data_IF_566138964179
#
_entry.id   IF_566138964179
#
_cell.length_a   1.000
_cell.length_b   1.000
_cell.length_c   1.000
_cell.angle_alpha   90.00
_cell.angle_beta   90.00
_cell.angle_gamma   90.00
#
_symmetry.space_group_name_H-M   'P 1'
#
loop_
_entity.id
_entity.type
_entity.pdbx_description
1 polymer ?
#
# COMPACT_ATOMS: atom_id res chain seq x y z
N UNK A 1 -9.53 -9.82 -70.43
CA UNK A 1 -10.51 -10.33 -70.55
C UNK A 1 -11.67 -10.27 -70.41
N UNK A 2 -13.09 -9.78 -71.45
CA UNK A 2 -13.98 -9.65 -71.35
C UNK A 2 -14.70 -8.21 -70.77
N UNK A 3 -14.83 -7.44 -71.93
CA UNK A 3 -16.00 -6.22 -72.27
C UNK A 3 -17.70 -7.17 -72.03
N UNK A 4 -18.84 -6.79 -71.19
CA UNK A 4 -19.97 -6.78 -71.83
C UNK A 4 -21.06 -5.12 -70.56
N UNK A 5 -21.27 -4.23 -71.97
CA UNK A 5 -22.67 -3.79 -72.81
C UNK A 5 -23.62 -3.74 -71.42
N UNK A 6 -24.01 -2.03 -72.42
CA UNK A 6 -24.88 -1.79 -71.71
C UNK A 6 -26.10 -2.35 -71.62
N UNK A 7 -27.69 -2.25 -70.88
CA UNK A 7 -28.85 -1.66 -71.44
C UNK A 7 -29.96 -1.05 -70.87
N UNK A 8 -30.69 -0.15 -71.49
CA UNK A 8 -31.34 0.62 -71.41
C UNK A 8 -32.74 -0.07 -71.32
N UNK A 9 -33.82 0.28 -70.16
CA UNK A 9 -34.95 0.64 -70.38
C UNK A 9 -36.05 1.71 -70.13
N UNK A 10 -36.54 2.24 -71.13
CA UNK A 10 -37.55 3.42 -70.80
C UNK A 10 -38.81 2.77 -70.32
N UNK A 11 -38.85 4.15 -69.35
CA UNK A 11 -40.70 3.89 -69.60
C UNK A 11 -40.81 5.68 -69.43
N UNK A 12 -41.37 6.36 -70.66
CA UNK A 12 -42.46 7.30 -70.97
C UNK A 12 -43.08 8.06 -70.13
N UNK A 13 -43.01 9.52 -70.27
CA UNK A 13 -44.36 10.43 -69.68
C UNK A 13 -44.25 11.48 -70.85
N UNK A 14 -45.26 11.10 -72.08
CA UNK A 14 -45.21 11.82 -72.84
C UNK A 14 -46.19 13.52 -72.09
N UNK A 15 -45.36 14.87 -72.35
CA UNK A 15 -46.62 15.64 -72.15
C UNK A 15 -46.87 16.59 -73.61
N UNK A 16 -48.25 17.00 -72.91
CA UNK A 16 -49.52 17.57 -74.16
C UNK A 16 -48.87 18.72 -74.07
N UNK A 17 -48.34 19.28 -75.25
CA UNK A 17 -47.99 20.91 -75.34
C UNK A 17 -49.17 21.80 -75.69
N UNK A 18 -49.80 22.54 -74.75
CA UNK A 18 -50.65 23.59 -74.81
C UNK A 18 -49.44 24.94 -74.71
N UNK A 19 -49.88 25.31 -76.07
CA UNK A 19 -48.81 26.52 -76.53
C UNK A 19 -49.88 27.73 -75.98
N UNK A 20 -49.20 27.94 -74.62
CA UNK A 20 -49.49 29.70 -74.27
C UNK A 20 -48.33 30.61 -74.50
N UNK A 21 -48.44 31.10 -75.50
CA UNK A 21 -47.58 32.50 -76.31
C UNK A 21 -46.42 32.79 -74.99
N UNK A 22 -45.58 32.33 -75.11
CA UNK A 22 -43.92 32.79 -74.34
C UNK A 22 -43.68 34.78 -74.85
N UNK A 23 -43.85 35.45 -74.26
CA UNK A 23 -43.25 36.21 -73.76
C UNK A 23 -41.90 35.95 -73.37
N UNK A 24 -41.19 36.06 -75.04
CA UNK A 24 -39.80 35.69 -74.80
C UNK A 24 -39.12 36.77 -74.35
N UNK A 25 -38.04 36.63 -73.54
CA UNK A 25 -37.54 37.58 -72.50
C UNK A 25 -37.19 37.48 -71.35
N UNK A 26 -37.87 37.04 -70.11
CA UNK A 26 -38.30 37.23 -68.82
C UNK A 26 -38.09 35.32 -68.15
N UNK A 27 -38.12 34.55 -68.61
CA UNK A 27 -38.64 33.45 -67.91
C UNK A 27 -36.78 32.66 -67.43
N UNK A 28 -36.04 32.68 -68.27
CA UNK A 28 -34.67 31.76 -68.41
C UNK A 28 -33.50 32.88 -67.46
N UNK A 29 -33.76 34.20 -67.25
CA UNK A 29 -32.87 34.80 -66.60
C UNK A 29 -33.74 34.79 -65.25
N UNK A 30 -34.88 34.59 -65.13
CA UNK A 30 -35.56 34.23 -63.77
C UNK A 30 -35.51 33.31 -63.14
N UNK A 31 -35.52 32.10 -63.58
CA UNK A 31 -35.48 30.71 -63.15
C UNK A 31 -33.73 30.71 -63.03
N UNK A 32 -33.00 31.14 -63.64
CA UNK A 32 -31.75 31.84 -63.10
C UNK A 32 -30.97 32.13 -61.94
N UNK A 33 -31.64 33.24 -61.68
CA UNK A 33 -31.56 34.35 -60.93
C UNK A 33 -32.16 33.91 -59.37
N UNK A 34 -33.79 32.95 -59.94
CA UNK A 34 -33.72 32.22 -58.84
C UNK A 34 -33.39 31.09 -57.95
N UNK A 35 -32.29 30.55 -58.87
CA UNK A 35 -31.35 29.35 -58.28
C UNK A 35 -30.05 30.31 -57.66
N UNK A 36 -29.68 31.36 -58.39
CA UNK A 36 -28.40 31.97 -57.54
C UNK A 36 -29.09 32.55 -56.17
N UNK A 37 -30.23 33.33 -56.59
CA UNK A 37 -30.57 33.93 -54.92
C UNK A 37 -30.84 32.76 -53.78
N UNK A 38 -31.51 31.66 -54.12
CA UNK A 38 -31.18 30.85 -53.51
C UNK A 38 -30.25 29.90 -52.87
N UNK A 39 -29.45 29.70 -53.36
CA UNK A 39 -27.77 29.42 -53.25
C UNK A 39 -27.22 30.56 -52.31
N UNK A 40 -27.53 31.79 -52.54
CA UNK A 40 -26.80 32.92 -51.50
C UNK A 40 -27.76 32.74 -50.47
N UNK A 41 -28.94 32.38 -50.23
CA UNK A 41 -29.64 32.29 -49.16
C UNK A 41 -29.62 30.81 -48.12
N UNK A 42 -29.48 30.32 -48.93
CA UNK A 42 -29.09 28.81 -48.37
C UNK A 42 -27.61 28.93 -47.47
N UNK A 43 -26.42 29.62 -48.16
CA UNK A 43 -24.80 29.88 -47.74
C UNK A 43 -24.87 30.99 -46.44
N UNK A 44 -26.17 31.77 -46.67
CA UNK A 44 -26.17 32.90 -45.57
C UNK A 44 -26.59 32.19 -44.47
N UNK A 45 -27.67 31.88 -44.75
CA UNK A 45 -28.03 30.54 -43.66
C UNK A 45 -26.96 29.81 -42.61
N UNK A 46 -26.55 28.61 -43.57
CA UNK A 46 -25.48 27.82 -42.96
C UNK A 46 -24.05 28.72 -42.37
N UNK A 47 -24.08 30.29 -42.97
CA UNK A 47 -22.81 31.02 -42.43
C UNK A 47 -23.43 31.31 -40.83
N UNK A 48 -24.67 31.78 -40.77
CA UNK A 48 -25.61 32.22 -39.68
C UNK A 48 -25.21 31.00 -38.27
N UNK A 49 -25.64 30.09 -38.95
CA UNK A 49 -25.37 28.75 -37.95
C UNK A 49 -24.24 28.59 -37.56
N UNK A 50 -23.51 28.41 -38.65
CA UNK A 50 -21.46 27.88 -37.98
C UNK A 50 -21.42 29.40 -37.38
N UNK A 51 -21.75 30.12 -37.65
CA UNK A 51 -21.19 31.55 -36.62
C UNK A 51 -21.75 31.51 -35.15
N UNK A 52 -23.01 31.38 -35.14
CA UNK A 52 -23.58 30.86 -33.64
C UNK A 52 -22.82 29.83 -33.37
N UNK A 53 -22.93 28.73 -33.78
CA UNK A 53 -22.32 27.51 -33.55
C UNK A 53 -21.03 27.54 -32.53
N UNK A 54 -20.06 28.41 -33.14
CA UNK A 54 -18.92 28.91 -32.84
C UNK A 54 -18.85 29.73 -31.44
N UNK A 55 -19.97 30.88 -31.02
CA UNK A 55 -19.94 31.86 -30.35
C UNK A 55 -20.06 30.64 -29.04
N UNK A 56 -21.34 29.94 -29.64
CA UNK A 56 -21.55 28.71 -28.35
C UNK A 56 -20.31 27.87 -27.82
N UNK A 57 -19.63 27.41 -28.64
CA UNK A 57 -18.46 26.54 -28.19
C UNK A 57 -17.49 27.52 -27.73
N UNK A 58 -17.28 28.65 -27.77
CA UNK A 58 -16.03 29.67 -27.33
C UNK A 58 -16.81 29.67 -26.14
N UNK A 59 -18.38 30.18 -26.06
CA UNK A 59 -18.84 30.44 -24.06
C UNK A 59 -18.49 29.09 -23.49
N UNK A 60 -18.66 27.99 -23.92
CA UNK A 60 -18.83 26.81 -23.47
C UNK A 60 -17.27 26.53 -22.84
N UNK A 61 -16.17 26.75 -23.83
CA UNK A 61 -14.80 26.51 -24.02
C UNK A 61 -14.59 27.40 -22.33
N UNK A 62 -14.66 28.97 -22.27
CA UNK A 62 -14.64 29.71 -21.07
C UNK A 62 -15.39 29.67 -20.15
N UNK A 63 -16.36 28.94 -20.35
CA UNK A 63 -16.95 28.42 -18.96
C UNK A 63 -16.15 27.26 -18.27
N UNK A 64 -15.68 26.63 -18.99
CA UNK A 64 -15.19 25.02 -18.57
C UNK A 64 -13.27 25.53 -18.11
N UNK A 65 -13.10 26.83 -18.97
CA UNK A 65 -11.29 27.48 -18.07
C UNK A 65 -11.82 28.12 -16.46
N UNK A 66 -13.03 28.81 -16.38
CA UNK A 66 -13.06 29.14 -15.26
C UNK A 66 -13.66 28.24 -14.04
N UNK A 67 -14.64 27.42 -14.68
CA UNK A 67 -14.42 26.54 -13.45
C UNK A 67 -13.22 25.25 -13.22
N UNK A 68 -12.58 24.93 -14.23
CA UNK A 68 -11.02 24.38 -13.95
C UNK A 68 -10.45 25.32 -13.66
N UNK A 69 -9.89 26.51 -13.11
CA UNK A 69 -9.25 27.63 -12.94
C UNK A 69 -9.80 27.30 -11.19
N UNK A 70 -11.39 27.92 -11.31
CA UNK A 70 -11.59 27.54 -9.69
C UNK A 70 -11.48 26.39 -8.94
N UNK A 71 -11.74 25.40 -9.93
CA UNK A 71 -10.82 24.42 -8.85
C UNK A 71 -9.55 23.99 -8.23
N UNK A 72 -8.49 24.47 -9.52
CA UNK A 72 -7.45 24.19 -9.42
C UNK A 72 -7.02 24.95 -8.61
N UNK A 73 -7.37 26.57 -8.18
CA UNK A 73 -7.08 27.04 -6.75
C UNK A 73 -7.76 26.63 -5.61
N UNK A 74 -8.87 25.68 -5.45
CA UNK A 74 -9.39 25.21 -4.36
C UNK A 74 -8.69 23.75 -4.36
N UNK A 75 -7.48 23.18 -4.54
CA UNK A 75 -6.40 22.73 -4.66
C UNK A 75 -6.90 21.06 -5.58
N UNK A 76 -8.25 20.77 -6.13
CA UNK A 76 -8.33 19.84 -6.36
C UNK A 76 -8.21 19.33 -8.02
N UNK A 77 -7.12 19.45 -7.81
CA UNK A 77 -6.29 18.89 -9.12
C UNK A 77 -6.56 17.75 -10.33
N UNK A 78 -7.36 17.19 -9.97
CA UNK A 78 -8.27 15.89 -10.68
C UNK A 78 -9.22 16.06 -11.32
N UNK A 79 -10.27 16.54 -10.42
CA UNK A 79 -11.17 17.60 -10.72
C UNK A 79 -10.85 18.96 -11.75
N UNK A 80 -10.25 19.42 -11.87
CA UNK A 80 -9.49 20.46 -12.70
C UNK A 80 -9.37 19.77 -13.61
N UNK A 81 -8.25 18.78 -14.12
CA UNK A 81 -7.97 18.29 -15.22
C UNK A 81 -9.22 17.80 -16.10
N UNK A 82 -10.01 17.34 -15.24
CA UNK A 82 -11.42 16.80 -15.97
C UNK A 82 -11.87 18.23 -17.11
N UNK A 83 -12.06 19.42 -16.37
CA UNK A 83 -12.65 20.20 -16.42
C UNK A 83 -11.75 20.65 -18.10
N UNK A 84 -10.41 20.64 -17.91
CA UNK A 84 -9.56 21.63 -19.00
C UNK A 84 -9.27 20.46 -19.92
N UNK A 85 -9.60 19.41 -19.85
CA UNK A 85 -10.05 17.96 -21.18
C UNK A 85 -11.05 18.31 -21.55
N UNK A 86 -12.35 18.78 -21.16
CA UNK A 86 -13.67 19.03 -21.55
C UNK A 86 -13.46 20.62 -22.33
N UNK A 87 -12.73 21.65 -22.21
CA UNK A 87 -12.19 22.83 -22.98
C UNK A 87 -11.41 22.54 -23.90
N UNK A 88 -10.48 21.49 -23.79
CA UNK A 88 -9.90 20.66 -24.71
C UNK A 88 -10.16 19.83 -26.03
N UNK A 89 -11.33 19.53 -25.78
CA UNK A 89 -12.13 19.29 -26.54
C UNK A 89 -13.27 19.66 -27.43
N UNK A 90 -13.81 20.97 -27.05
CA UNK A 90 -14.08 22.17 -28.06
C UNK A 90 -13.26 22.58 -28.66
N UNK A 91 -12.17 23.22 -27.97
CA UNK A 91 -11.18 23.77 -28.65
C UNK A 91 -9.81 23.32 -28.58
N UNK A 92 -8.65 23.17 -29.08
CA UNK A 92 -7.08 23.33 -28.87
C UNK A 92 -6.76 24.62 -28.20
N UNK A 93 -6.16 24.69 -27.14
CA UNK A 93 -5.34 25.98 -26.83
C UNK A 93 -4.33 25.12 -26.24
N UNK A 94 -3.35 26.13 -25.81
CA UNK A 94 -2.43 26.17 -25.16
C UNK A 94 -2.43 26.17 -23.75
N UNK A 95 -3.39 27.24 -23.16
CA UNK A 95 -3.72 27.55 -21.73
C UNK A 95 -3.65 26.12 -20.92
N UNK A 96 -5.21 25.23 -21.87
CA UNK A 96 -5.65 24.50 -20.29
C UNK A 96 -4.58 23.04 -20.79
N UNK A 97 -3.80 23.30 -21.41
CA UNK A 97 -2.26 21.95 -21.54
C UNK A 97 -1.50 22.42 -20.57
N UNK A 98 -1.12 23.27 -20.72
CA UNK A 98 -0.22 23.88 -19.34
C UNK A 98 -0.38 23.88 -18.06
N UNK A 99 -2.30 24.19 -18.03
CA UNK A 99 -2.96 23.95 -16.90
C UNK A 99 -2.90 22.41 -16.65
N UNK A 100 -3.31 21.61 -17.20
CA UNK A 100 -3.14 20.10 -16.77
C UNK A 100 -2.27 19.62 -16.40
N UNK A 101 -0.40 20.12 -17.34
CA UNK A 101 0.43 19.98 -16.91
C UNK A 101 0.74 20.42 -15.39
N UNK A 102 0.58 21.60 -14.92
CA UNK A 102 0.76 21.90 -13.59
C UNK A 102 -0.06 21.48 -12.61
N UNK A 103 -1.58 20.85 -12.87
CA UNK A 103 -2.39 19.82 -11.99
C UNK A 103 -1.71 18.28 -11.79
N UNK A 104 -1.30 17.92 -13.00
CA UNK A 104 -0.30 16.62 -12.98
C UNK A 104 0.97 16.56 -12.17
N UNK A 105 1.54 18.17 -12.01
CA UNK A 105 2.96 18.34 -11.43
C UNK A 105 2.42 18.23 -9.45
N UNK A 106 1.58 18.95 -9.24
CA UNK A 106 0.71 19.33 -7.93
C UNK A 106 0.24 17.82 -7.57
N UNK A 107 -0.53 16.93 -8.23
CA UNK A 107 -0.78 15.40 -7.75
C UNK A 107 0.50 15.03 -8.10
N UNK A 108 1.35 14.88 -8.87
CA UNK A 108 2.56 13.76 -8.31
C UNK A 108 3.26 14.70 -6.86
N UNK A 109 3.22 15.97 -6.74
CA UNK A 109 3.89 16.32 -5.28
C UNK A 109 3.43 15.54 -4.10
N UNK A 110 1.89 16.08 -4.15
CA UNK A 110 0.95 15.39 -3.35
C UNK A 110 1.37 13.57 -2.95
N UNK A 111 1.23 13.28 -3.94
CA UNK A 111 1.47 11.47 -3.84
C UNK A 111 2.59 10.98 -3.20
N UNK A 112 3.97 11.75 -3.33
CA UNK A 112 5.10 12.17 -2.88
C UNK A 112 5.09 12.19 -1.40
N UNK A 113 4.66 12.88 -1.29
CA UNK A 113 4.58 13.71 0.55
C UNK A 113 3.57 12.66 0.85
N UNK A 114 2.39 12.26 0.73
CA UNK A 114 1.52 11.34 1.18
C UNK A 114 2.29 10.13 1.38
N UNK A 115 3.07 9.40 0.64
CA UNK A 115 3.48 8.29 0.61
C UNK A 115 4.93 8.38 1.56
N UNK A 116 5.78 9.43 1.26
CA UNK A 116 6.42 9.64 2.71
C UNK A 116 6.43 9.79 3.90
N UNK A 117 5.06 9.91 4.19
CA UNK A 117 4.19 10.24 5.63
C UNK A 117 4.05 8.81 6.03
N UNK A 118 3.76 8.27 5.19
CA UNK A 118 3.13 6.63 5.27
C UNK A 118 4.26 5.87 5.74
N UNK A 119 5.33 6.23 5.12
CA UNK A 119 6.95 5.43 4.97
C UNK A 119 7.09 5.75 6.94
N UNK A 120 6.91 7.05 6.90
CA UNK A 120 7.65 7.32 8.09
C UNK A 120 6.75 7.13 9.31
N UNK A 121 5.58 6.90 9.23
CA UNK A 121 4.31 6.33 10.43
C UNK A 121 4.85 4.70 10.28
N UNK A 122 4.81 4.23 9.54
CA UNK A 122 5.01 2.80 9.46
C UNK A 122 6.45 2.31 10.21
N UNK A 123 7.73 3.12 10.10
CA UNK A 123 8.70 2.92 10.03
C UNK A 123 8.90 3.26 11.97
N UNK A 124 8.21 4.06 12.17
CA UNK A 124 7.65 4.53 13.65
C UNK A 124 7.05 3.46 14.64
N UNK A 125 6.27 2.61 13.35
CA UNK A 125 5.31 1.98 14.09
C UNK A 125 6.04 0.58 14.55
N UNK A 126 6.65 -0.10 13.38
CA UNK A 126 7.45 -1.14 13.37
C UNK A 126 8.47 -1.24 15.01
N UNK A 127 9.25 -0.14 14.51
CA UNK A 127 10.64 0.66 15.51
C UNK A 127 9.68 0.62 16.97
N UNK A 128 8.71 0.90 17.32
CA UNK A 128 7.57 0.71 18.29
C UNK A 128 7.02 -0.61 19.02
N UNK A 129 7.21 -1.89 17.59
CA UNK A 129 7.29 -2.96 18.29
C UNK A 129 5.31 -3.02 17.71
N UNK A 130 4.83 -2.49 17.19
CA UNK A 130 3.50 -2.10 16.71
C UNK A 130 3.70 -2.72 15.01
N UNK A 131 3.55 -3.79 14.79
CA UNK A 131 3.34 -4.56 13.18
C UNK A 131 2.45 -4.47 12.86
N UNK A 132 1.37 -4.89 13.64
CA UNK A 132 0.09 -4.73 12.94
C UNK A 132 -0.09 -3.12 12.04
N UNK A 133 0.27 -2.46 12.38
CA UNK A 133 0.25 -1.00 12.24
C UNK A 133 0.80 -0.17 11.37
N UNK A 134 2.36 -0.95 11.06
CA UNK A 134 3.62 -0.85 10.41
C UNK A 134 2.73 -1.39 9.40
N UNK A 135 2.10 -2.37 9.55
CA UNK A 135 1.92 -3.71 8.23
C UNK A 135 0.84 -2.73 7.34
N UNK A 136 -0.30 -1.83 8.34
CA UNK A 136 -1.40 -0.99 7.45
C UNK A 136 -0.89 0.01 6.57
N UNK A 137 0.11 0.40 6.94
CA UNK A 137 0.77 1.78 6.68
C UNK A 137 1.08 1.69 5.46
N UNK A 138 2.12 0.24 5.37
CA UNK A 138 3.22 -0.13 4.44
C UNK A 138 2.17 -0.67 2.76
N UNK A 139 1.49 -0.83 3.64
CA UNK A 139 0.12 -1.27 2.57
C UNK A 139 -0.44 0.12 2.44
N UNK A 140 -0.75 0.84 2.65
CA UNK A 140 -1.59 2.28 2.48
C UNK A 140 -0.28 3.18 1.25
N UNK A 141 1.08 3.05 2.28
CA UNK A 141 2.27 3.38 0.80
C UNK A 141 2.16 2.60 -0.49
N UNK A 142 1.80 1.23 -0.73
CA UNK A 142 2.15 0.75 -1.59
C UNK A 142 0.93 1.03 -2.10
N UNK A 143 -0.39 1.46 -1.72
CA UNK A 143 -1.65 1.83 -3.31
C UNK A 143 -1.35 3.45 -3.32
N UNK A 144 -0.44 4.56 -2.44
CA UNK A 144 -0.01 5.65 -3.52
C UNK A 144 1.05 5.28 -4.54
N UNK A 145 2.23 4.49 -4.02
CA UNK A 145 2.85 3.91 -4.70
C UNK A 145 3.69 2.81 -4.69
N UNK A 146 3.63 1.86 -5.55
CA UNK A 146 3.94 0.61 -5.81
C UNK A 146 5.59 0.04 -5.58
N UNK A 147 6.39 0.41 -4.72
CA UNK A 147 7.59 0.40 -4.20
C UNK A 147 8.25 -0.89 -3.85
N UNK A 148 9.48 -1.27 -3.98
CA UNK A 148 10.09 -2.99 -3.24
C UNK A 148 10.31 -2.55 -1.49
N UNK A 149 11.13 -1.32 -1.00
CA UNK A 149 10.84 -0.81 0.08
C UNK A 149 9.73 -1.34 1.23
N UNK A 150 8.51 -1.06 1.30
CA UNK A 150 7.38 -1.12 1.66
C UNK A 150 7.26 -2.68 1.68
N UNK A 151 7.34 -3.72 0.69
CA UNK A 151 7.10 -4.78 0.24
C UNK A 151 7.72 -5.75 1.14
N UNK A 152 9.12 -5.31 1.43
CA UNK A 152 10.09 -6.01 1.97
C UNK A 152 9.76 -5.70 3.47
N UNK A 153 9.79 -4.32 3.87
CA UNK A 153 8.91 -4.23 5.24
C UNK A 153 7.93 -5.01 5.81
N UNK A 154 7.29 -4.92 4.81
CA UNK A 154 6.04 -5.65 5.44
C UNK A 154 6.26 -7.19 5.59
N UNK A 155 7.36 -7.83 4.78
CA UNK A 155 7.49 -9.36 5.08
C UNK A 155 8.41 -9.34 6.36
N UNK A 156 9.15 -8.54 6.47
CA UNK A 156 10.04 -8.17 7.46
C UNK A 156 8.82 -8.42 8.99
N UNK A 157 7.97 -7.52 8.56
CA UNK A 157 7.19 -7.20 9.87
C UNK A 157 6.70 -8.48 10.32
N UNK A 158 5.86 -8.81 9.38
CA UNK A 158 4.97 -10.31 9.41
C UNK A 158 5.55 -11.05 9.60
N UNK A 159 7.29 -11.61 9.79
CA UNK A 159 8.04 -12.73 10.05
C UNK A 159 8.16 -12.19 11.98
N UNK A 160 8.52 -11.18 12.28
CA UNK A 160 8.75 -10.72 13.54
C UNK A 160 7.56 -10.60 14.27
N UNK A 161 6.33 -10.33 13.48
CA UNK A 161 5.03 -10.31 14.03
C UNK A 161 4.61 -11.93 14.65
N UNK A 162 5.00 -12.86 13.62
CA UNK A 162 5.11 -14.47 14.14
C UNK A 162 5.89 -14.73 15.25
N UNK A 163 7.12 -13.76 15.07
CA UNK A 163 7.94 -14.45 16.59
C UNK A 163 8.11 -14.40 17.75
N UNK A 164 6.92 -12.72 17.80
CA UNK A 164 6.18 -12.51 19.12
C UNK A 164 5.52 -13.09 19.39
N UNK A 165 4.66 -13.68 18.71
CA UNK A 165 3.61 -14.82 18.83
C UNK A 165 4.43 -16.41 19.29
N UNK A 166 5.63 -16.23 19.73
CA UNK A 166 6.21 -17.53 19.96
C UNK A 166 6.73 -17.13 21.53
N UNK A 167 7.49 -18.26 22.04
CA UNK A 167 8.09 -17.96 23.47
C UNK A 167 9.77 -17.96 22.74
N UNK A 168 10.73 -17.16 23.43
CA UNK A 168 12.52 -17.16 22.73
C UNK A 168 13.06 -17.44 23.66
N UNK A 169 13.94 -19.01 23.10
CA UNK A 169 14.99 -19.48 24.17
C UNK A 169 16.08 -18.95 23.44
N UNK A 170 16.78 -19.24 24.21
CA UNK A 170 18.19 -18.76 23.73
C UNK A 170 19.59 -19.36 24.36
N UNK A 171 20.65 -19.95 23.56
CA UNK A 171 21.71 -20.36 23.92
C UNK A 171 22.39 -19.15 24.75
N UNK A 172 22.30 -18.32 24.48
CA UNK A 172 22.83 -16.88 25.35
C UNK A 172 21.72 -16.03 26.33
N UNK A 173 22.26 -15.32 27.33
CA UNK A 173 21.79 -14.80 27.93
C UNK A 173 20.53 -13.83 26.80
N UNK A 174 18.98 -13.46 27.63
CA UNK A 174 18.28 -12.56 26.92
C UNK A 174 18.54 -11.17 27.82
N UNK A 175 18.57 -10.21 26.77
CA UNK A 175 18.65 -9.04 26.68
C UNK A 175 18.29 -7.79 25.55
N UNK A 176 18.10 -6.37 25.66
CA UNK A 176 18.20 -6.01 24.79
C UNK A 176 18.87 -5.45 23.70
N UNK A 177 20.19 -5.71 23.10
CA UNK A 177 21.09 -5.95 22.93
C UNK A 177 21.84 -7.19 22.57
N UNK A 178 21.99 -7.22 21.56
CA UNK A 178 22.86 -8.56 21.13
C UNK A 178 24.50 -8.29 21.17
N UNK A 179 25.28 -8.85 21.73
CA UNK A 179 26.60 -8.90 22.14
C UNK A 179 26.97 -10.02 22.08
N UNK A 180 28.06 -10.31 21.19
CA UNK A 180 28.68 -11.81 21.08
C UNK A 180 29.08 -12.46 22.15
N UNK A 181 28.75 -13.92 22.22
CA UNK A 181 29.15 -15.15 23.15
C UNK A 181 28.66 -14.49 24.73
N UNK A 182 27.56 -13.27 24.76
CA UNK A 182 27.22 -12.87 26.29
C UNK A 182 25.92 -12.45 26.18
N UNK A 183 25.06 -12.24 24.84
CA UNK A 183 23.91 -11.84 24.42
C UNK A 183 22.91 -11.93 23.14
N UNK A 184 21.98 -12.30 23.76
CA UNK A 184 21.03 -12.50 22.05
C UNK A 184 19.58 -11.30 22.75
N UNK A 185 19.53 -10.56 21.67
CA UNK A 185 18.59 -9.68 22.26
C UNK A 185 16.79 -10.48 21.74
N UNK A 186 15.99 -9.50 23.25
CA UNK A 186 15.03 -10.52 22.96
C UNK A 186 13.78 -10.24 21.70
N UNK A 187 13.79 -11.42 21.08
CA UNK A 187 13.20 -11.74 19.88
C UNK A 187 13.73 -11.17 18.43
N UNK A 188 15.47 -11.02 18.80
CA UNK A 188 15.90 -11.02 17.42
C UNK A 188 16.09 -12.17 16.94
N UNK A 189 16.10 -12.41 15.75
CA UNK A 189 16.76 -14.13 14.82
C UNK A 189 17.86 -14.14 14.84
N UNK A 190 18.95 -14.62 15.90
CA UNK A 190 20.33 -15.01 15.53
C UNK A 190 21.00 -16.45 16.19
N UNK A 191 21.87 -16.85 15.82
CA UNK A 191 21.98 -18.23 15.72
C UNK A 191 22.03 -18.97 16.80
N UNK A 192 21.80 -18.82 18.00
CA UNK A 192 21.33 -18.95 19.35
C UNK A 192 20.31 -18.99 19.90
N UNK A 193 18.95 -18.54 19.01
CA UNK A 193 17.56 -18.42 19.13
C UNK A 193 16.99 -19.35 18.41
N UNK A 194 16.00 -19.82 19.62
CA UNK A 194 14.91 -21.08 18.77
C UNK A 194 13.52 -20.26 19.35
N UNK A 195 12.17 -20.28 18.80
CA UNK A 195 11.26 -19.73 18.71
C UNK A 195 10.03 -20.73 18.84
N UNK A 196 9.85 -20.96 20.06
CA UNK A 196 8.30 -22.20 20.42
C UNK A 196 7.29 -21.72 20.46
N UNK A 197 6.27 -22.51 19.56
CA UNK A 197 4.87 -22.41 19.12
C UNK A 197 4.08 -23.05 20.98
N UNK A 198 2.72 -22.21 20.79
CA UNK A 198 1.86 -22.95 22.28
C UNK A 198 1.97 -24.20 21.84
N UNK A 199 1.81 -24.97 22.75
CA UNK A 199 1.85 -26.53 22.05
C UNK A 199 2.44 -27.18 23.82
N UNK A 200 2.39 -28.21 23.23
CA UNK A 200 2.91 -29.82 25.11
C UNK A 200 4.46 -30.32 24.13
N UNK A 201 5.64 -30.37 24.63
CA UNK A 201 6.53 -30.96 24.15
C UNK A 201 7.20 -31.62 25.07
N UNK A 202 7.03 -32.97 25.37
CA UNK A 202 6.79 -34.46 25.93
C UNK A 202 8.73 -34.25 26.77
N UNK A 203 9.60 -33.69 25.76
CA UNK A 203 10.91 -33.84 26.02
C UNK A 203 11.43 -32.40 25.16
N UNK A 204 11.96 -31.45 26.09
CA UNK A 204 12.37 -29.99 25.54
C UNK A 204 13.70 -30.09 24.48
N UNK A 205 14.74 -31.31 24.51
CA UNK A 205 15.96 -31.07 24.19
C UNK A 205 15.36 -32.01 22.34
N UNK A 206 14.27 -32.90 22.22
CA UNK A 206 13.93 -32.82 21.22
C UNK A 206 13.71 -31.85 19.97
N UNK A 207 13.27 -30.72 20.82
CA UNK A 207 12.54 -29.50 20.25
C UNK A 207 13.32 -27.96 20.04
N UNK A 208 14.35 -28.09 20.98
CA UNK A 208 15.02 -26.96 20.66
C UNK A 208 16.43 -27.22 19.92
N UNK A 209 16.76 -26.60 18.71
CA UNK A 209 17.68 -27.05 18.02
C UNK A 209 19.00 -25.83 18.50
N UNK A 210 19.43 -24.36 18.24
CA UNK A 210 20.06 -23.78 18.70
C UNK A 210 20.43 -23.95 20.33
N UNK A 211 19.77 -23.71 21.42
CA UNK A 211 19.45 -23.58 22.79
C UNK A 211 18.76 -24.32 23.37
N UNK A 212 20.34 -25.59 22.86
CA UNK A 212 20.15 -27.21 23.99
C UNK A 212 20.88 -27.26 25.04
N UNK A 213 21.11 -28.74 25.22
CA UNK A 213 21.64 -28.81 26.78
C UNK A 213 22.41 -28.36 26.76
N UNK A 214 24.06 -28.00 26.32
CA UNK A 214 25.01 -27.51 26.71
C UNK A 214 24.82 -25.71 26.61
N UNK A 215 24.07 -25.20 26.05
CA UNK A 215 23.77 -23.49 25.90
C UNK A 215 22.24 -23.06 26.81
N UNK A 216 21.54 -23.58 26.69
CA UNK A 216 20.38 -22.49 26.89
C UNK A 216 20.55 -21.73 28.37
N UNK A 217 20.65 -20.56 27.95
CA UNK A 217 20.93 -19.59 29.35
C UNK A 217 20.02 -18.19 29.35
N UNK A 218 18.88 -18.47 28.24
CA UNK A 218 17.89 -16.93 28.37
C UNK A 218 16.43 -17.99 28.24
N UNK A 219 15.21 -16.83 28.40
CA UNK A 219 13.98 -17.72 27.95
C UNK A 219 13.50 -15.74 27.92
N UNK A 220 12.80 -15.75 26.89
CA UNK A 220 11.51 -14.70 27.08
C UNK A 220 10.61 -15.19 26.60
N UNK A 221 9.55 -14.98 27.60
CA UNK A 221 8.02 -14.92 27.53
C UNK A 221 7.16 -13.54 27.12
N UNK A 222 6.52 -13.66 25.76
CA UNK A 222 5.71 -12.64 26.10
C UNK A 222 4.44 -12.55 26.60
N UNK A 223 3.83 -11.08 26.41
CA UNK A 223 2.94 -11.00 27.56
C UNK A 223 1.74 -12.04 27.34
N UNK A 224 1.04 -12.31 26.17
CA UNK A 224 0.05 -13.39 26.26
C UNK A 224 0.37 -14.81 26.23
N UNK A 225 1.68 -15.08 27.07
CA UNK A 225 2.08 -16.69 27.05
C UNK A 225 2.26 -16.69 28.92
N UNK A 226 2.05 -18.05 28.65
CA UNK A 226 2.61 -18.74 29.70
C UNK A 226 3.38 -19.71 29.56
N UNK A 227 4.05 -20.17 30.27
CA UNK A 227 5.23 -21.09 30.03
C UNK A 227 5.31 -21.97 31.42
N UNK A 228 5.27 -23.30 31.35
CA UNK A 228 5.61 -23.84 32.97
C UNK A 228 6.57 -25.37 32.01
N UNK A 229 7.79 -25.42 32.93
CA UNK A 229 9.11 -26.47 32.89
C UNK A 229 8.47 -27.42 33.77
N UNK A 230 9.16 -28.63 33.27
CA UNK A 230 8.68 -29.93 34.30
C UNK A 230 10.43 -30.74 34.63
N UNK A 231 10.66 -30.81 35.80
CA UNK A 231 12.08 -31.65 36.00
C UNK A 231 11.87 -32.82 34.93
N UNK A 232 11.24 -33.25 34.85
CA UNK A 232 11.16 -34.70 33.94
C UNK A 232 10.40 -34.98 32.38
N UNK A 233 10.87 -35.55 31.58
CA UNK A 233 9.81 -35.88 30.26
C UNK A 233 8.43 -35.87 30.69
N UNK A 234 7.87 -35.58 30.15
CA UNK A 234 6.59 -35.91 29.93
C UNK A 234 5.33 -35.59 31.01
N UNK A 235 5.71 -34.46 31.31
CA UNK A 235 4.46 -33.19 32.11
C UNK A 235 5.11 -33.80 33.56
N UNK A 236 6.19 -34.78 34.24
CA UNK A 236 6.30 -35.03 35.35
C UNK A 236 7.68 -34.20 36.16
N UNK A 237 7.99 -34.87 37.41
CA UNK A 237 8.68 -34.09 38.24
C UNK A 237 7.89 -33.03 38.75
N UNK A 238 8.90 -32.31 39.04
CA UNK A 238 8.99 -30.84 39.81
C UNK A 238 8.80 -29.92 38.73
N UNK A 239 7.81 -28.99 39.20
CA UNK A 239 7.41 -27.70 38.37
C UNK A 239 8.82 -27.02 38.45
N UNK A 240 9.67 -26.28 37.84
CA UNK A 240 10.78 -25.66 38.05
C UNK A 240 10.60 -24.44 37.50
N UNK A 241 9.72 -24.04 36.59
CA UNK A 241 9.07 -23.04 35.50
C UNK A 241 8.04 -22.61 35.49
N UNK A 242 6.79 -21.56 36.36
CA UNK A 242 5.40 -21.77 35.92
C UNK A 242 5.37 -19.94 35.76
N UNK A 243 5.18 -19.25 34.94
CA UNK A 243 5.47 -17.65 34.41
C UNK A 243 4.29 -17.52 33.83
N UNK A 244 3.10 -16.45 33.57
CA UNK A 244 3.17 -15.54 32.70
C UNK A 244 3.76 -14.64 32.50
N UNK A 245 3.78 -14.13 30.95
CA UNK A 245 4.50 -13.32 30.81
C UNK A 245 3.64 -11.83 30.90
N UNK A 246 4.51 -10.76 30.75
CA UNK A 246 6.07 -10.83 29.91
C UNK A 246 7.18 -11.28 31.32
N UNK A 247 7.93 -11.87 30.56
CA UNK A 247 8.92 -12.37 31.53
C UNK A 247 10.31 -12.57 30.82
N UNK A 248 11.56 -12.10 31.35
CA UNK A 248 12.64 -12.75 30.97
C UNK A 248 13.03 -13.76 32.33
N UNK A 249 13.61 -14.68 31.83
CA UNK A 249 14.41 -15.85 32.95
C UNK A 249 15.83 -16.17 32.41
N UNK A 250 17.06 -15.68 32.84
CA UNK A 250 18.09 -15.81 32.42
C UNK A 250 19.01 -16.76 33.51
N UNK A 251 20.22 -17.62 33.13
CA UNK A 251 20.82 -18.45 33.73
C UNK A 251 21.52 -18.07 34.96
N UNK A 252 21.05 -18.67 35.97
CA UNK A 252 21.60 -18.05 37.37
C UNK A 252 23.52 -18.51 37.38
N UNK A 253 23.86 -19.39 36.39
CA UNK A 253 24.96 -19.91 36.85
C UNK A 253 25.66 -18.91 36.20
N UNK A 254 25.21 -17.78 35.00
CA UNK A 254 25.51 -16.60 34.79
C UNK A 254 25.76 -15.33 35.87
N UNK A 255 24.97 -15.37 36.68
CA UNK A 255 24.89 -14.14 37.42
C UNK A 255 26.63 -13.47 38.09
N UNK A 256 27.21 -14.11 38.71
CA UNK A 256 28.62 -13.73 38.94
C UNK A 256 29.57 -12.88 38.45
N UNK A 257 29.63 -13.55 36.73
CA UNK A 257 29.91 -12.54 36.07
C UNK A 257 29.70 -10.93 35.38
N UNK A 258 30.19 -9.66 35.78
CA UNK A 258 29.92 -8.24 36.27
C UNK A 258 28.85 -7.94 34.53
N UNK A 259 29.60 -8.12 33.83
CA UNK A 259 28.68 -8.26 32.01
C UNK A 259 27.73 -9.00 31.76
N UNK A 260 27.45 -10.40 32.53
CA UNK A 260 26.18 -10.67 32.84
C UNK A 260 25.20 -10.35 33.58
N UNK A 261 25.65 -9.74 34.94
CA UNK A 261 24.68 -9.05 35.74
C UNK A 261 23.95 -8.12 35.62
N UNK A 262 24.70 -7.43 34.50
CA UNK A 262 23.96 -5.94 34.09
C UNK A 262 22.91 -6.11 33.00
N UNK A 263 22.82 -7.35 32.60
CA UNK A 263 22.02 -7.82 31.68
C UNK A 263 20.30 -8.06 32.12
N UNK A 264 20.48 -7.97 33.80
CA UNK A 264 18.96 -7.90 34.30
C UNK A 264 18.94 -6.61 34.74
N UNK A 265 19.82 -6.01 35.45
CA UNK A 265 19.89 -4.75 36.37
C UNK A 265 20.03 -3.16 35.41
N UNK A 266 20.59 -3.35 34.21
CA UNK A 266 20.56 -2.31 33.59
C UNK A 266 18.71 -2.01 33.03
N UNK A 267 18.95 -0.59 32.92
CA UNK A 267 17.26 -0.16 31.85
C UNK A 267 17.73 -0.57 30.82
N UNK A 268 16.62 -1.42 29.90
CA UNK A 268 17.04 -1.48 28.26
C UNK A 268 16.91 -0.28 27.42
N UNK A 269 17.11 -0.17 26.04
CA UNK A 269 16.41 0.88 25.18
C UNK A 269 14.77 0.07 25.09
N UNK A 270 14.28 1.27 24.74
CA UNK A 270 12.80 1.70 24.40
C UNK A 270 12.61 0.94 22.85
N UNK A 271 12.16 -0.09 22.56
CA UNK A 271 10.44 -0.27 23.50
C UNK A 271 10.44 -1.60 24.94
N UNK A 272 11.87 -2.48 24.34
CA UNK A 272 12.13 -3.53 25.35
C UNK A 272 11.63 -3.51 26.82
N UNK A 273 12.43 -2.22 27.24
CA UNK A 273 12.13 -1.54 28.32
C UNK A 273 10.73 -1.52 29.22
N UNK A 274 10.07 -1.04 28.11
CA UNK A 274 8.37 -0.95 28.23
C UNK A 274 7.37 -2.51 28.51
N UNK A 275 8.05 -3.26 27.88
CA UNK A 275 7.59 -4.84 27.51
C UNK A 275 8.13 -5.29 28.73
N UNK A 276 9.58 -5.53 29.02
CA UNK A 276 10.42 -6.45 29.99
C UNK A 276 10.79 -5.55 31.23
N UNK A 277 10.52 -4.42 31.91
CA UNK A 277 11.28 -3.87 32.96
C UNK A 277 11.89 -4.57 33.61
N UNK A 278 12.68 -4.68 34.60
CA UNK A 278 13.43 -5.36 35.52
C UNK A 278 12.94 -6.28 36.62
N UNK A 279 11.36 -5.49 37.22
CA UNK A 279 10.55 -6.19 37.45
C UNK A 279 10.49 -7.63 37.14
N UNK A 280 10.09 -7.73 36.01
CA UNK A 280 9.80 -8.87 34.97
C UNK A 280 10.82 -10.03 34.59
N UNK A 281 12.41 -9.19 35.10
CA UNK A 281 13.02 -10.16 34.43
C UNK A 281 14.07 -10.72 36.06
N UNK A 282 14.18 -12.14 35.62
CA UNK A 282 14.71 -13.21 36.79
C UNK A 282 15.73 -13.65 36.41
N UNK A 283 16.55 -14.05 36.98
CA UNK A 283 17.69 -15.34 37.64
C UNK A 283 17.14 -16.58 37.27
N UNK A 284 17.36 -17.42 37.22
CA UNK A 284 16.89 -19.04 37.30
C UNK A 284 16.77 -19.40 38.52
N UNK A 285 15.74 -20.26 39.14
CA UNK A 285 15.85 -21.10 40.48
C UNK A 285 17.34 -22.16 40.25
N UNK A 286 17.69 -22.66 39.15
CA UNK A 286 18.38 -23.56 39.08
C UNK A 286 19.30 -23.39 37.93
N UNK A 287 20.20 -24.22 37.35
CA UNK A 287 21.10 -23.91 35.78
C UNK A 287 20.11 -24.74 34.79
N UNK A 288 19.57 -23.97 34.08
CA UNK A 288 19.16 -23.82 32.83
C UNK A 288 19.26 -24.99 32.48
N UNK A 289 20.24 -25.27 32.16
CA UNK A 289 20.75 -26.60 31.05
C UNK A 289 20.37 -27.78 31.15
N UNK A 290 20.07 -27.92 32.88
CA UNK A 290 19.23 -28.84 33.41
C UNK A 290 17.78 -29.12 32.66
N UNK A 291 17.44 -28.15 32.54
CA UNK A 291 15.69 -28.22 31.92
C UNK A 291 15.73 -28.63 30.90
N UNK A 292 16.38 -28.72 30.27
CA UNK A 292 16.03 -29.09 28.85
C UNK A 292 15.92 -31.03 28.65
N UNK A 293 16.53 -31.51 30.04
CA UNK A 293 15.88 -32.97 30.36
C UNK A 293 14.05 -33.29 30.12
N UNK A 294 13.79 -32.16 30.60
CA UNK A 294 12.52 -32.19 31.30
C UNK A 294 11.60 -31.59 30.41
N UNK A 295 9.90 -31.56 30.30
CA UNK A 295 8.74 -31.60 29.63
C UNK A 295 8.86 -29.97 29.78
N UNK A 296 8.08 -29.25 28.53
CA UNK A 296 7.53 -28.10 28.68
C UNK A 296 5.70 -27.83 28.38
N UNK A 297 5.09 -26.91 28.78
CA UNK A 297 3.69 -26.32 27.83
C UNK A 297 3.68 -24.75 27.66
N UNK A 298 3.26 -24.42 26.81
CA UNK A 298 3.50 -23.35 26.38
C UNK A 298 2.00 -23.24 25.86
N UNK A 299 1.36 -22.34 26.54
CA UNK A 299 0.06 -21.74 26.44
C UNK A 299 -0.36 -20.22 25.96
N UNK A 300 -1.13 -20.06 24.86
CA UNK A 300 -1.69 -18.79 24.75
C UNK A 300 -2.59 -18.40 25.87
N UNK A 301 -2.80 -17.10 26.04
CA UNK A 301 -4.18 -16.73 27.21
C UNK A 301 -4.50 -16.01 26.60
#
# INVERSE_FOLDING_TARGET
MRTLLLSFILFGFAPVFGQVVLGTYGAQQVFGAVSSLGREVVGAIEYKKSKEEKEQREAEFNNFIVQADGLFAEGKYSESVVLYNQALSLKQDQYPRDQIARCNAELARINREEYQLLIDKADSSYTQLNFDLAIENYNAALAVNNQQYPKDKIKEAMEDKERWGKIHFSGLLISDTREDDLSSRAYSNDPYSDFMNPGKYGVINNSLVYSNYQTLDGIAVPANMRLVIYSEPHFKGTVLVDVVGPAIINNITKKNAQASEEVQTREFSTPLQQIFPQTVRTWSVSDMKSWIKGSMEITKL
#
